data_IF_652471958282
#
_entry.id   IF_652471958282
#
_cell.length_a   1.000
_cell.length_b   1.000
_cell.length_c   1.000
_cell.angle_alpha   90.00
_cell.angle_beta   90.00
_cell.angle_gamma   90.00
#
_symmetry.space_group_name_H-M   'P 1'
#
loop_
_entity.id
_entity.type
_entity.pdbx_description
1 polymer ?
#
# COMPACT_ATOMS: atom_id res chain seq x y z
N UNK A 1 15.22 -18.41 -10.98
CA UNK A 1 16.17 -17.76 -9.99
C UNK A 1 15.89 -15.82 -10.41
N UNK A 2 16.04 -15.43 -9.22
CA UNK A 2 15.37 -13.56 -9.67
C UNK A 2 16.45 -12.90 -10.04
N UNK A 3 16.27 -12.17 -10.93
CA UNK A 3 16.96 -10.95 -11.84
C UNK A 3 17.07 -9.86 -10.99
N UNK A 4 18.84 -9.13 -11.09
CA UNK A 4 18.92 -8.51 -10.22
C UNK A 4 17.99 -6.89 -10.78
N UNK A 5 17.36 -6.92 -11.39
CA UNK A 5 16.90 -5.46 -12.46
C UNK A 5 15.83 -5.72 -11.42
N UNK A 6 15.03 -6.53 -11.18
CA UNK A 6 13.41 -6.73 -10.61
C UNK A 6 13.18 -6.40 -8.91
N UNK A 7 14.68 -6.95 -8.44
CA UNK A 7 14.71 -6.89 -7.16
C UNK A 7 14.74 -5.69 -6.85
N UNK A 8 16.16 -4.51 -7.09
CA UNK A 8 16.06 -3.65 -7.76
C UNK A 8 15.33 -2.17 -7.72
N UNK A 9 14.24 -2.55 -8.58
CA UNK A 9 12.78 -1.92 -9.13
C UNK A 9 11.91 -1.90 -7.77
N UNK A 10 11.61 -3.43 -7.60
CA UNK A 10 10.79 -3.41 -6.30
C UNK A 10 11.59 -2.65 -5.08
N UNK A 11 12.19 -2.67 -4.76
CA UNK A 11 13.01 -2.26 -3.58
C UNK A 11 13.26 -0.70 -3.57
N UNK A 12 12.87 0.04 -4.31
CA UNK A 12 13.28 1.48 -4.93
C UNK A 12 11.93 1.82 -5.00
N UNK A 13 11.14 1.20 -5.17
CA UNK A 13 9.65 1.34 -5.14
C UNK A 13 8.64 1.68 -3.49
N UNK A 14 9.86 0.45 -2.96
CA UNK A 14 9.50 -0.29 -1.25
C UNK A 14 9.89 1.02 -0.53
N UNK A 15 11.20 1.65 -0.79
CA UNK A 15 11.76 2.08 -0.01
C UNK A 15 11.08 3.25 0.73
N UNK A 16 10.64 4.70 0.33
CA UNK A 16 10.01 5.67 0.99
C UNK A 16 8.96 5.29 1.30
N UNK A 17 8.24 4.33 1.94
CA UNK A 17 7.18 3.74 2.49
C UNK A 17 7.53 3.16 3.83
N UNK A 18 8.88 2.83 3.92
CA UNK A 18 9.21 2.17 5.33
C UNK A 18 9.21 3.62 5.97
N UNK A 19 9.21 4.56 5.65
CA UNK A 19 9.59 5.93 6.67
C UNK A 19 7.70 6.03 6.57
N UNK A 20 7.24 6.18 6.01
CA UNK A 20 5.35 6.66 6.13
C UNK A 20 4.58 5.47 6.13
N UNK A 21 4.75 4.59 6.24
CA UNK A 21 3.88 3.31 6.44
C UNK A 21 3.45 3.53 8.33
N UNK A 22 1.50 4.00 8.61
CA UNK A 22 1.71 4.56 9.57
C UNK A 22 1.37 3.68 10.94
N UNK A 23 2.13 2.64 10.61
CA UNK A 23 1.58 1.26 11.96
C UNK A 23 2.38 1.77 12.89
N UNK A 24 1.71 1.60 14.12
CA UNK A 24 2.41 1.38 16.05
C UNK A 24 3.19 0.50 16.01
N UNK A 25 3.54 -0.70 15.21
CA UNK A 25 4.17 -2.16 16.23
C UNK A 25 5.35 -2.21 15.36
N UNK A 26 6.47 -1.35 15.03
CA UNK A 26 7.56 -1.27 14.68
C UNK A 26 8.16 -1.67 16.05
N UNK A 27 8.68 -3.06 16.04
CA UNK A 27 9.65 -3.74 17.28
C UNK A 27 11.26 -3.11 16.63
N UNK A 28 11.64 -3.29 15.75
CA UNK A 28 12.89 -3.00 15.13
C UNK A 28 12.39 -1.04 14.61
N UNK A 29 13.94 -0.64 14.75
CA UNK A 29 14.37 1.02 14.69
C UNK A 29 13.91 0.75 13.02
N UNK A 30 12.99 1.73 12.69
CA UNK A 30 12.87 1.89 10.64
C UNK A 30 14.11 2.03 10.19
N UNK A 31 14.57 3.09 10.43
CA UNK A 31 16.37 3.32 10.32
C UNK A 31 17.46 2.13 9.62
N UNK A 32 17.11 1.26 10.52
CA UNK A 32 17.84 0.34 10.10
C UNK A 32 17.57 -0.96 8.75
N UNK A 33 15.85 -0.75 8.66
CA UNK A 33 15.71 -1.04 7.42
C UNK A 33 15.64 -0.26 6.21
N UNK A 34 15.74 1.12 6.73
CA UNK A 34 16.04 1.88 5.20
C UNK A 34 17.67 1.91 5.19
N UNK A 35 18.58 1.69 6.04
CA UNK A 35 20.20 1.42 5.71
C UNK A 35 20.15 0.35 4.95
N UNK A 36 19.32 -0.84 5.67
CA UNK A 36 19.85 -2.35 5.07
C UNK A 36 19.61 -1.86 3.20
N UNK A 37 17.75 -1.49 2.81
CA UNK A 37 17.81 -1.80 1.22
C UNK A 37 18.33 -0.47 0.99
N UNK A 38 19.03 0.39 1.42
CA UNK A 38 19.89 1.14 1.09
C UNK A 38 21.17 0.52 0.16
N UNK A 39 22.22 -0.77 0.90
CA UNK A 39 23.09 -1.36 0.72
C UNK A 39 22.95 -2.55 -0.10
N UNK A 40 21.10 -2.95 -0.21
CA UNK A 40 21.14 -4.02 -0.88
C UNK A 40 20.58 -2.99 -2.39
N UNK A 41 20.34 -1.92 -2.43
CA UNK A 41 20.34 -1.28 -3.63
C UNK A 41 21.39 -0.74 -4.34
N UNK A 42 22.12 -0.47 -3.60
CA UNK A 42 24.04 -0.42 -3.59
C UNK A 42 24.76 -1.70 -4.36
N UNK A 43 24.32 -2.73 -3.94
CA UNK A 43 24.50 -4.17 -4.40
C UNK A 43 23.85 -4.83 -5.12
N UNK A 44 23.00 -4.52 -5.36
CA UNK A 44 22.18 -4.87 -6.48
C UNK A 44 22.21 -3.60 -7.92
N UNK A 45 22.52 -2.68 -7.79
CA UNK A 45 23.02 -1.44 -8.86
C UNK A 45 24.33 -1.69 -9.29
N UNK A 46 25.51 -2.61 -8.57
CA UNK A 46 26.68 -3.42 -9.32
C UNK A 46 26.55 -4.45 -10.13
N UNK A 47 25.40 -4.71 -10.10
CA UNK A 47 24.80 -5.83 -10.94
C UNK A 47 23.94 -6.38 -12.12
N UNK A 48 23.85 -6.65 -13.16
CA UNK A 48 23.74 -6.26 -14.69
C UNK A 48 22.49 -7.46 -14.95
N UNK A 49 22.83 -8.43 -14.32
CA UNK A 49 21.73 -9.50 -14.42
C UNK A 49 21.21 -10.83 -13.58
N UNK A 50 21.90 -12.06 -13.80
CA UNK A 50 21.18 -12.57 -12.26
C UNK A 50 21.90 -12.26 -11.26
N UNK A 51 20.95 -12.30 -9.87
CA UNK A 51 21.59 -12.57 -8.67
C UNK A 51 22.23 -13.45 -7.91
N UNK A 52 23.40 -12.96 -7.31
CA UNK A 52 24.09 -14.08 -6.35
C UNK A 52 23.35 -14.59 -5.89
N UNK A 53 23.42 -16.52 -5.22
CA UNK A 53 22.87 -16.70 -4.21
C UNK A 53 22.42 -15.90 -2.92
N UNK A 54 23.41 -15.88 -2.56
CA UNK A 54 23.97 -14.95 -0.96
C UNK A 54 23.00 -13.21 -1.07
N UNK A 55 23.35 -12.81 -2.39
CA UNK A 55 22.18 -11.66 -2.69
C UNK A 55 20.67 -11.86 -2.69
N UNK A 56 20.26 -12.75 -2.79
CA UNK A 56 18.92 -13.19 -3.32
C UNK A 56 18.43 -13.31 -1.75
N UNK A 57 19.18 -14.21 -1.06
CA UNK A 57 18.97 -14.55 0.62
C UNK A 57 18.63 -13.61 0.82
N UNK A 58 19.63 -12.46 1.59
CA UNK A 58 19.68 -11.10 2.11
C UNK A 58 18.71 -10.29 1.68
N UNK A 59 18.12 -10.77 0.12
CA UNK A 59 17.02 -9.35 -0.03
C UNK A 59 15.79 -10.17 0.29
N UNK A 60 15.81 -11.31 0.39
CA UNK A 60 14.22 -12.68 1.13
C UNK A 60 14.25 -12.82 2.56
N UNK A 61 15.58 -12.71 3.37
CA UNK A 61 15.84 -12.15 4.75
C UNK A 61 15.35 -10.89 5.21
N UNK A 62 15.31 -9.69 4.34
CA UNK A 62 15.16 -8.16 4.40
C UNK A 62 13.64 -8.11 4.58
N UNK A 63 13.19 -9.08 3.48
CA UNK A 63 11.44 -9.21 3.09
C UNK A 63 10.46 -10.18 4.14
N UNK A 64 11.51 -10.85 4.50
CA UNK A 64 10.93 -12.27 5.73
C UNK A 64 10.85 -10.95 6.65
N UNK A 65 11.62 -10.30 7.30
CA UNK A 65 11.43 -9.86 8.57
C UNK A 65 10.57 -8.69 8.67
N UNK A 66 10.75 -7.50 7.03
CA UNK A 66 9.97 -6.76 7.20
C UNK A 66 8.47 -6.91 7.33
N UNK A 67 7.87 -7.82 6.15
CA UNK A 67 7.07 -8.51 6.33
C UNK A 67 6.14 -9.27 8.10
N UNK A 68 6.71 -9.37 9.06
CA UNK A 68 6.17 -9.82 10.16
C UNK A 68 6.18 -8.39 10.85
N UNK A 69 6.90 -7.15 10.81
CA UNK A 69 6.70 -5.88 11.30
C UNK A 69 5.67 -5.15 10.65
N UNK A 70 5.64 -5.30 9.08
CA UNK A 70 4.59 -4.65 8.65
C UNK A 70 3.23 -5.00 8.40
N UNK A 71 2.91 -6.47 8.38
CA UNK A 71 1.65 -7.44 8.21
C UNK A 71 1.61 -7.83 9.41
N UNK A 72 0.13 -8.06 10.08
CA UNK A 72 0.24 -8.64 11.36
C UNK A 72 0.32 -10.14 10.92
N UNK A 73 0.37 -11.04 12.46
CA UNK A 73 0.86 -12.28 12.80
C UNK A 73 -1.12 -13.29 11.88
N UNK A 74 -1.59 -12.38 12.31
CA UNK A 74 -3.05 -12.50 11.68
C UNK A 74 -2.77 -12.95 10.12
N UNK A 75 -2.05 -11.85 9.23
CA UNK A 75 -2.58 -12.07 8.33
C UNK A 75 -2.17 -13.14 7.23
N UNK A 76 -0.99 -13.67 7.40
CA UNK A 76 -0.71 -15.10 7.39
C UNK A 76 0.22 -15.96 8.44
N UNK A 77 0.13 -17.19 8.60
CA UNK A 77 0.62 -17.48 9.68
C UNK A 77 1.98 -18.21 8.95
N UNK A 78 2.46 -18.65 8.07
CA UNK A 78 3.58 -18.97 7.62
C UNK A 78 3.70 -18.59 6.24
N UNK A 79 3.97 -17.40 5.35
CA UNK A 79 3.82 -17.00 4.15
C UNK A 79 5.18 -17.56 3.43
N UNK A 80 5.01 -17.87 2.21
CA UNK A 80 6.37 -18.13 1.64
C UNK A 80 6.34 -17.31 0.77
N UNK A 81 8.01 -17.09 0.52
CA UNK A 81 8.58 -15.78 0.00
C UNK A 81 7.93 -15.30 -1.17
N UNK A 82 6.90 -16.46 -2.14
CA UNK A 82 6.11 -15.36 -3.06
C UNK A 82 5.17 -14.35 -2.91
N UNK A 83 4.38 -15.75 -1.67
CA UNK A 83 3.20 -14.51 -0.84
C UNK A 83 3.40 -12.93 -0.34
N UNK A 84 5.02 -12.97 0.29
CA UNK A 84 5.33 -11.75 1.11
C UNK A 84 5.59 -11.22 -0.02
N UNK A 85 5.76 -11.46 -1.42
CA UNK A 85 6.14 -9.94 -2.29
C UNK A 85 4.92 -9.99 -3.06
N UNK A 86 3.93 -10.62 -2.87
CA UNK A 86 2.43 -10.49 -3.60
C UNK A 86 1.91 -9.48 -2.44
N UNK A 87 2.01 -9.74 -1.15
CA UNK A 87 1.70 -9.03 -0.49
C UNK A 87 1.76 -7.46 -0.47
N UNK A 88 3.41 -7.27 -0.55
CA UNK A 88 3.79 -6.18 -0.76
C UNK A 88 3.34 -5.40 -1.67
N UNK A 89 3.97 -6.16 -3.14
CA UNK A 89 2.89 -5.41 -4.64
C UNK A 89 1.41 -4.98 -4.51
N UNK A 90 1.00 -5.63 -3.64
CA UNK A 90 -0.31 -5.69 -3.49
C UNK A 90 -0.72 -4.10 -2.87
N UNK A 91 -0.12 -3.76 -1.46
CA UNK A 91 0.21 -2.90 -0.39
C UNK A 91 0.78 -1.71 -1.08
N UNK A 92 1.65 -1.50 -2.01
CA UNK A 92 2.39 -0.66 -2.82
C UNK A 92 1.13 0.04 -3.72
N UNK A 93 0.58 -0.98 -4.70
CA UNK A 93 -0.39 -0.65 -5.70
C UNK A 93 -1.60 0.54 -4.96
N UNK A 94 -2.21 -0.04 -3.76
CA UNK A 94 -2.88 0.59 -2.89
C UNK A 94 -2.08 1.85 -2.35
N UNK A 95 -0.68 1.93 -1.97
CA UNK A 95 -0.01 3.01 -1.20
C UNK A 95 0.72 4.12 -2.32
N UNK A 96 0.39 3.69 -3.20
CA UNK A 96 0.46 4.48 -4.37
C UNK A 96 -0.22 5.26 -4.89
N UNK A 97 -2.03 4.67 -5.05
CA UNK A 97 -2.68 5.11 -5.33
C UNK A 97 -3.73 6.07 -4.65
N UNK A 98 -3.77 6.13 -3.58
CA UNK A 98 -3.94 6.64 -2.48
C UNK A 98 -3.27 8.31 -1.72
N UNK A 99 -1.76 8.12 -1.98
CA UNK A 99 -0.83 8.90 -1.72
C UNK A 99 -0.73 10.04 -2.66
N UNK A 100 -0.79 10.13 -3.98
CA UNK A 100 -0.94 11.25 -4.84
C UNK A 100 -2.00 12.40 -3.54
N UNK A 101 -1.19 13.53 -4.15
CA UNK A 101 -2.44 14.40 -3.46
C UNK A 101 -3.80 14.80 -4.40
N UNK A 102 -4.48 14.55 -3.41
CA UNK A 102 -6.23 15.58 -4.37
C UNK A 102 -5.50 16.96 -5.70
N UNK A 103 -6.16 17.12 -5.83
CA UNK A 103 -5.89 18.22 -7.24
C UNK A 103 -6.56 19.36 -5.79
N UNK A 104 -5.29 20.12 -5.86
CA UNK A 104 -6.00 21.60 -5.45
C UNK A 104 -6.65 22.18 -5.95
N UNK A 105 -7.85 21.66 -5.94
CA UNK A 105 -8.96 23.22 -5.78
C UNK A 105 -9.32 23.74 -4.72
N UNK A 106 -8.62 25.31 -4.95
CA UNK A 106 -8.81 26.50 -4.20
C UNK A 106 -10.25 26.07 -3.24
N UNK A 107 -10.11 26.69 -1.71
CA UNK A 107 -10.97 26.93 -1.01
C UNK A 107 -12.42 27.63 -1.63
N UNK A 108 -13.49 26.67 -1.98
CA UNK A 108 -14.67 27.27 -2.74
C UNK A 108 -15.65 27.29 -1.68
N UNK A 109 -15.85 27.90 -0.96
CA UNK A 109 -17.45 28.04 0.03
C UNK A 109 -18.47 27.10 -0.16
N UNK A 110 -18.82 26.43 0.61
CA UNK A 110 -20.05 25.38 0.21
C UNK A 110 -21.45 26.07 -0.13
N UNK A 111 -21.89 25.56 -0.78
CA UNK A 111 -23.10 25.91 -1.32
C UNK A 111 -24.01 24.34 -1.37
N UNK A 112 -25.22 24.75 -0.81
CA UNK A 112 -26.09 23.04 -0.38
C UNK A 112 -26.27 22.90 -1.62
N UNK A 113 -25.98 21.36 -2.12
CA UNK A 113 -26.01 20.84 -3.49
C UNK A 113 -24.78 21.18 -4.42
N UNK A 114 -23.45 20.82 -3.23
CA UNK A 114 -22.45 20.51 -4.21
C UNK A 114 -23.01 19.61 -5.49
N UNK A 115 -21.68 19.62 -6.38
CA UNK A 115 -22.31 18.75 -7.70
C UNK A 115 -21.66 17.36 -7.46
N UNK A 116 -22.78 16.55 -8.06
CA UNK A 116 -22.70 14.83 -7.73
C UNK A 116 -21.28 14.81 -8.03
N UNK A 117 -20.89 13.41 -7.24
CA UNK A 117 -19.60 12.69 -7.37
C UNK A 117 -20.13 12.09 -8.55
N UNK A 118 -19.01 12.48 -9.13
CA UNK A 118 -18.68 11.61 -10.56
C UNK A 118 -17.56 10.25 -10.34
N UNK A 119 -18.33 9.11 -10.16
CA UNK A 119 -17.77 8.03 -9.51
C UNK A 119 -18.46 7.12 -9.85
N UNK A 120 -17.61 5.53 -10.49
CA UNK A 120 -18.22 3.94 -10.59
C UNK A 120 -19.33 4.29 -9.87
N UNK A 121 -20.32 3.27 -10.30
CA UNK A 121 -21.68 3.15 -9.33
C UNK A 121 -21.22 2.20 -8.27
N UNK A 122 -20.04 1.17 -8.70
CA UNK A 122 -19.78 0.16 -7.84
C UNK A 122 -19.33 0.67 -7.03
N UNK A 123 -18.09 1.51 -7.06
CA UNK A 123 -17.48 2.21 -5.83
C UNK A 123 -18.23 2.93 -4.63
N UNK A 124 -19.78 3.46 -5.12
CA UNK A 124 -20.70 4.07 -4.36
C UNK A 124 -21.35 3.15 -3.93
N UNK A 125 -21.52 1.92 -4.20
CA UNK A 125 -21.88 0.63 -3.73
C UNK A 125 -21.30 0.00 -2.92
N UNK A 126 -20.02 0.18 -2.89
CA UNK A 126 -19.29 -0.28 -1.68
C UNK A 126 -18.99 0.37 -0.46
N UNK A 127 -19.39 1.89 -0.69
CA UNK A 127 -19.10 2.81 0.18
C UNK A 127 -20.78 2.74 0.61
N UNK A 128 -21.46 2.23 0.01
CA UNK A 128 -23.16 2.37 0.70
C UNK A 128 -23.74 3.94 0.49
N UNK A 129 -23.37 4.11 -0.39
CA UNK A 129 -23.71 5.82 -1.14
C UNK A 129 -25.23 5.72 -2.29
N UNK A 130 -25.54 6.82 -2.28
CA UNK A 130 -26.52 6.48 -3.64
C UNK A 130 -26.09 6.96 -4.54
N UNK A 131 -26.71 6.73 -5.75
CA UNK A 131 -26.05 7.51 -7.51
C UNK A 131 -25.64 8.83 -7.14
N UNK A 132 -26.57 9.46 -6.63
CA UNK A 132 -27.05 11.11 -6.74
C UNK A 132 -25.79 11.60 -5.56
N UNK A 133 -25.23 10.82 -4.66
CA UNK A 133 -24.35 11.52 -3.70
C UNK A 133 -23.66 12.93 -4.05
N UNK A 134 -23.50 13.74 -3.68
CA UNK A 134 -22.45 14.96 -3.57
C UNK A 134 -21.26 14.33 -3.77
N UNK A 135 -20.19 15.34 -4.02
CA UNK A 135 -18.96 15.39 -3.99
C UNK A 135 -18.25 15.25 -2.64
N UNK A 136 -18.77 16.47 -1.50
CA UNK A 136 -18.28 16.38 -0.60
C UNK A 136 -19.03 15.05 0.50
N UNK A 137 -20.12 14.46 0.13
CA UNK A 137 -20.88 13.49 0.88
C UNK A 137 -19.61 12.09 0.52
N UNK A 138 -19.36 11.88 -0.84
CA UNK A 138 -18.29 11.06 -1.27
C UNK A 138 -17.02 11.16 -0.45
N UNK A 139 -16.50 12.60 -0.63
CA UNK A 139 -15.39 12.51 0.13
C UNK A 139 -15.39 12.10 2.22
N UNK A 140 -16.48 12.54 2.10
CA UNK A 140 -16.57 12.12 3.65
C UNK A 140 -16.26 10.56 4.21
N UNK A 141 -17.49 10.14 3.45
CA UNK A 141 -17.42 8.55 3.53
C UNK A 141 -16.41 7.86 3.15
N UNK A 142 -15.37 7.98 1.60
CA UNK A 142 -14.29 7.77 0.96
C UNK A 142 -13.03 7.77 2.53
N UNK A 143 -13.39 8.60 2.96
CA UNK A 143 -12.23 9.27 4.30
C UNK A 143 -12.37 7.98 5.50
N UNK A 144 -13.55 7.90 5.99
CA UNK A 144 -14.20 7.15 6.62
C UNK A 144 -13.80 5.71 6.56
N UNK A 145 -14.16 5.13 5.09
CA UNK A 145 -13.88 3.86 4.65
C UNK A 145 -12.35 3.72 4.64
N UNK A 146 -11.58 4.63 4.09
CA UNK A 146 -9.93 4.63 3.93
C UNK A 146 -9.87 4.37 5.54
N UNK A 147 -10.40 4.98 6.65
CA UNK A 147 -9.55 4.75 8.14
C UNK A 147 -10.28 4.01 8.77
N UNK A 148 -11.49 3.27 8.51
CA UNK A 148 -12.19 1.92 8.29
C UNK A 148 -11.49 0.80 8.00
N UNK A 149 -11.24 0.87 6.48
CA UNK A 149 -10.51 -0.43 5.95
C UNK A 149 -8.55 -0.33 5.76
N UNK A 150 -8.28 0.56 6.41
CA UNK A 150 -6.33 0.84 5.67
C UNK A 150 -5.78 -0.77 6.67
N UNK A 151 -5.25 -1.06 6.23
CA UNK A 151 -4.54 -2.21 6.07
C UNK A 151 -3.70 -2.16 7.61
N UNK A 152 -2.71 -0.55 7.66
CA UNK A 152 -2.17 -0.33 8.80
C UNK A 152 -2.58 -0.56 9.56
N UNK A 153 -4.21 0.28 9.46
CA UNK A 153 -4.82 0.93 11.19
C UNK A 153 -5.66 -0.71 11.60
N UNK A 154 -6.01 -1.84 10.16
CA UNK A 154 -6.83 -2.67 10.72
C UNK A 154 -6.27 -3.93 10.37
N UNK A 155 -5.27 -4.46 10.94
CA UNK A 155 -4.52 -5.37 10.66
C UNK A 155 -5.39 -6.91 10.67
N UNK A 156 -6.48 -7.32 11.26
CA UNK A 156 -7.84 -8.19 11.35
C UNK A 156 -8.37 -8.64 10.48
N UNK A 157 -8.05 -7.61 9.12
CA UNK A 157 -9.60 -7.57 7.96
C UNK A 157 -8.98 -9.10 7.61
N UNK A 158 -10.56 -9.84 7.64
CA UNK A 158 -9.90 -10.88 6.24
C UNK A 158 -10.01 -10.61 4.95
N UNK A 159 -9.73 -11.46 4.46
CA UNK A 159 -9.25 -11.95 2.97
C UNK A 159 -10.05 -10.90 2.07
N UNK A 160 -11.77 -10.80 2.18
CA UNK A 160 -12.79 -10.46 1.12
C UNK A 160 -13.05 -8.93 1.75
N UNK A 161 -12.69 -8.64 3.12
CA UNK A 161 -12.70 -7.12 3.33
C UNK A 161 -11.53 -6.34 2.80
N UNK A 162 -10.27 -7.22 2.88
CA UNK A 162 -8.78 -6.81 2.33
C UNK A 162 -9.21 -6.49 0.21
N UNK A 163 -10.07 -7.75 0.04
CA UNK A 163 -10.40 -7.24 -1.79
C UNK A 163 -11.50 -6.31 -1.76
N UNK A 164 -12.27 -6.45 -1.15
CA UNK A 164 -13.31 -4.76 -1.00
C UNK A 164 -12.66 -3.60 -1.13
N UNK A 165 -11.73 -3.26 -0.46
CA UNK A 165 -10.61 -2.59 -0.03
C UNK A 165 -9.93 -2.58 -1.39
N UNK A 166 -9.35 -3.18 -1.76
CA UNK A 166 -8.35 -2.90 -2.95
C UNK A 166 -9.59 -2.74 -4.29
N UNK A 167 -10.68 -3.09 -4.38
CA UNK A 167 -11.32 -2.85 -5.46
C UNK A 167 -11.89 -1.42 -5.59
N UNK A 168 -12.18 -0.85 -4.33
CA UNK A 168 -12.52 0.21 -3.93
C UNK A 168 -11.40 1.13 -4.40
N UNK A 169 -10.32 0.87 -4.21
CA UNK A 169 -9.11 2.13 -4.28
C UNK A 169 -8.77 2.29 -5.59
N UNK A 170 -9.12 0.69 -6.40
CA UNK A 170 -8.51 0.78 -8.07
C UNK A 170 -9.94 1.60 -8.41
N UNK A 171 -10.96 1.74 -7.53
CA UNK A 171 -12.15 2.29 -9.02
C UNK A 171 -12.29 3.88 -8.36
N UNK A 172 -11.69 4.73 -7.28
CA UNK A 172 -11.61 6.02 -7.14
C UNK A 172 -11.25 6.41 -8.23
N UNK A 173 -12.24 7.24 -9.08
CA UNK A 173 -11.38 8.54 -9.87
C UNK A 173 -11.52 9.75 -9.08
N UNK A 174 -10.51 10.82 -9.32
CA UNK A 174 -9.89 11.47 -8.67
C UNK A 174 -9.95 12.98 -9.42
#
# INVERSE_FOLDING_TARGET
MQQAPNARAFLRRLHPWIGKAVHVRWTVRRSLYQSEVNALLMALDAKHGRMSPELSLRVQGLLGRLYLEWFPRTWRRNPTYAEILGDFRWWLGVAERWSEPPAKNGRRRRAPGGPPADQPKRLLRLLGLPHECTASEFMSRWRRFLKAHHPDLNPDQTPDERRDFAEAVALWRR
#
